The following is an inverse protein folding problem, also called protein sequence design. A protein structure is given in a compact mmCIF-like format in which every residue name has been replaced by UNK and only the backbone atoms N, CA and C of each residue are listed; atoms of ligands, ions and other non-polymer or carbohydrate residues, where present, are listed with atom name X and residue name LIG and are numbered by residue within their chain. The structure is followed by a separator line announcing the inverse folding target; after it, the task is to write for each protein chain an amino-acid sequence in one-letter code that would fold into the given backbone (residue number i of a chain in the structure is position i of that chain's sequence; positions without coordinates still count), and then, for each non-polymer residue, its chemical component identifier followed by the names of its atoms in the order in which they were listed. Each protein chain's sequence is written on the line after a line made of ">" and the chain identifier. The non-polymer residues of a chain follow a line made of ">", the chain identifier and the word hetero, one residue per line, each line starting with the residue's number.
data_IF_160802720224
#
_entry.id   IF_160802720224
#
_cell.length_a   1.000
_cell.length_b   1.000
_cell.length_c   1.000
_cell.angle_alpha   90.00
_cell.angle_beta   90.00
_cell.angle_gamma   90.00
#
_symmetry.space_group_name_H-M   'P 1'
#
loop_
_entity.id
_entity.type
_entity.pdbx_description
1 polymer ?
#
# COMPACT_ATOMS: atom_id res chain seq x y z
N UNK A 1 38.96 -10.80 -10.15
CA UNK A 1 37.68 -12.03 -10.86
C UNK A 1 36.78 -11.55 -10.11
N UNK A 2 35.73 -11.34 -11.07
CA UNK A 2 34.32 -11.38 -11.13
C UNK A 2 33.73 -12.95 -10.99
N UNK A 3 33.08 -13.36 -9.95
CA UNK A 3 32.33 -14.53 -9.19
C UNK A 3 31.71 -15.09 -10.47
N UNK A 4 31.50 -15.92 -11.67
CA UNK A 4 30.97 -16.20 -12.37
C UNK A 4 29.37 -16.44 -11.77
N UNK A 5 28.53 -16.63 -10.68
CA UNK A 5 27.50 -16.79 -10.67
C UNK A 5 26.92 -15.37 -10.13
N UNK A 6 26.28 -15.16 -11.27
CA UNK A 6 25.04 -14.16 -11.01
C UNK A 6 24.48 -14.20 -10.48
N UNK A 7 24.47 -13.99 -8.81
CA UNK A 7 24.01 -13.84 -7.47
C UNK A 7 23.73 -12.20 -7.47
N UNK A 8 22.78 -11.97 -7.49
CA UNK A 8 21.80 -10.59 -6.62
C UNK A 8 22.82 -10.14 -5.31
N UNK A 9 23.32 -9.03 -5.55
CA UNK A 9 23.89 -7.99 -4.14
C UNK A 9 22.85 -7.85 -3.43
N UNK A 10 22.54 -8.97 -2.15
CA UNK A 10 21.42 -8.53 -1.30
C UNK A 10 21.19 -6.91 -0.88
N UNK A 11 22.54 -6.91 -0.55
CA UNK A 11 22.63 -4.72 -0.10
C UNK A 11 22.07 -4.11 -1.28
N UNK A 12 23.25 -3.92 -2.06
CA UNK A 12 22.44 -3.26 -3.45
C UNK A 12 21.26 -3.54 -3.66
N UNK A 13 20.61 -4.46 -4.06
CA UNK A 13 18.89 -4.91 -4.10
C UNK A 13 18.47 -4.16 -3.28
N UNK A 14 17.98 -4.02 -1.86
CA UNK A 14 17.52 -3.39 -0.94
C UNK A 14 17.75 -1.91 -0.90
N UNK A 15 19.20 -1.49 -1.22
CA UNK A 15 19.04 0.09 -1.11
C UNK A 15 18.67 0.30 -3.09
N UNK A 16 18.77 -0.12 -3.74
CA UNK A 16 18.06 0.22 -5.29
C UNK A 16 16.67 -0.06 -4.73
N UNK A 17 15.83 -1.02 -4.20
CA UNK A 17 14.26 -1.13 -4.13
C UNK A 17 13.95 0.27 -2.84
N UNK A 18 14.61 0.88 -1.99
CA UNK A 18 14.38 1.51 -1.18
C UNK A 18 14.56 2.92 -2.07
N UNK A 19 15.40 3.50 -3.00
CA UNK A 19 15.56 4.39 -3.36
C UNK A 19 14.57 4.83 -4.47
N UNK A 20 14.00 3.78 -4.92
CA UNK A 20 12.69 3.32 -5.88
C UNK A 20 11.31 3.32 -5.56
N UNK A 21 11.15 2.69 -4.27
CA UNK A 21 9.87 2.40 -3.73
C UNK A 21 9.28 2.87 -2.75
N UNK A 22 10.58 3.26 -1.20
CA UNK A 22 9.91 3.91 -0.06
C UNK A 22 8.93 5.07 -0.29
N UNK A 23 9.11 6.07 -0.76
CA UNK A 23 8.32 7.18 -0.85
C UNK A 23 6.98 6.46 -1.31
N UNK A 24 6.93 5.90 -2.66
CA UNK A 24 5.62 5.06 -3.49
C UNK A 24 4.47 4.49 -1.95
N UNK A 25 5.59 2.91 -1.03
CA UNK A 25 5.24 2.52 -0.62
C UNK A 25 4.71 3.09 0.74
N UNK A 26 5.32 4.20 1.25
CA UNK A 26 4.72 5.15 2.53
C UNK A 26 3.60 6.00 1.49
N UNK A 27 3.49 6.52 0.88
CA UNK A 27 1.69 6.41 0.40
C UNK A 27 1.13 6.13 -0.03
N UNK A 28 1.55 4.61 -0.52
CA UNK A 28 0.53 3.40 -0.16
C UNK A 28 0.20 3.17 0.89
N UNK A 29 0.79 3.23 2.33
CA UNK A 29 0.30 2.79 3.83
C UNK A 29 -0.63 3.91 4.03
N UNK A 30 -0.81 4.71 3.73
CA UNK A 30 -1.61 6.12 4.26
C UNK A 30 -2.90 5.97 3.64
N UNK A 31 -2.90 5.08 2.83
CA UNK A 31 -4.59 5.02 2.37
C UNK A 31 -5.10 3.99 3.64
N UNK A 32 -4.23 2.99 4.33
CA UNK A 32 -4.55 2.39 5.58
C UNK A 32 -4.23 2.93 6.99
N UNK A 33 -3.66 3.59 6.83
CA UNK A 33 -3.39 4.09 8.35
C UNK A 33 -3.07 5.60 8.30
N UNK A 34 -3.95 6.27 9.68
CA UNK A 34 -4.37 8.00 9.36
C UNK A 34 -2.46 8.86 9.74
N UNK A 35 -1.55 8.08 10.25
CA UNK A 35 -0.49 8.80 10.60
C UNK A 35 0.70 8.66 9.59
N UNK A 36 1.52 9.75 9.33
CA UNK A 36 2.25 9.73 8.45
C UNK A 36 3.60 8.83 9.21
N UNK A 37 4.03 9.42 9.98
CA UNK A 37 4.97 8.41 10.98
C UNK A 37 4.61 6.74 11.19
N UNK A 38 3.76 6.37 11.42
CA UNK A 38 3.08 5.19 11.38
C UNK A 38 3.31 4.22 10.12
N UNK A 39 2.92 5.47 8.90
CA UNK A 39 3.08 4.52 7.03
C UNK A 39 4.78 4.67 7.03
N UNK A 40 5.49 5.54 7.77
CA UNK A 40 6.58 5.54 7.54
C UNK A 40 7.75 4.15 8.33
N UNK A 41 6.81 4.05 9.40
CA UNK A 41 7.66 2.93 10.12
C UNK A 41 6.90 1.45 9.83
N UNK A 42 6.02 1.46 9.18
CA UNK A 42 5.51 -0.18 8.26
C UNK A 42 6.14 -0.54 6.92
N UNK A 43 6.98 0.63 6.66
CA UNK A 43 7.76 0.48 5.32
C UNK A 43 8.96 0.21 5.50
N UNK A 44 9.93 1.09 6.50
CA UNK A 44 10.90 0.16 7.17
C UNK A 44 10.89 -0.61 7.93
N UNK A 45 10.44 -1.56 8.75
CA UNK A 45 9.34 -2.91 8.95
C UNK A 45 9.61 -3.38 7.76
N UNK A 46 8.73 -3.13 6.84
CA UNK A 46 8.94 -3.98 5.65
C UNK A 46 10.12 -4.23 4.74
N UNK A 47 10.71 -3.32 4.89
CA UNK A 47 11.94 -3.72 4.28
C UNK A 47 13.19 -4.18 5.41
N UNK A 48 12.92 -4.28 6.33
CA UNK A 48 14.23 -5.19 7.49
C UNK A 48 13.13 -6.60 7.05
N UNK A 49 11.68 -6.24 6.68
CA UNK A 49 11.38 -8.33 6.74
C UNK A 49 12.02 -8.84 5.56
N UNK A 50 11.75 -7.97 4.46
CA UNK A 50 12.09 -7.79 3.18
C UNK A 50 13.61 -8.98 3.13
N UNK A 51 14.92 -8.08 3.67
CA UNK A 51 16.53 -8.01 4.07
C UNK A 51 16.41 -9.81 4.23
N UNK A 52 15.65 -9.50 5.16
CA UNK A 52 15.46 -11.71 6.31
C UNK A 52 15.28 -12.14 5.18
N UNK A 53 14.63 -12.00 3.76
CA UNK A 53 13.65 -13.17 3.12
C UNK A 53 14.81 -13.15 2.21
N UNK A 54 15.49 -12.46 1.79
CA UNK A 54 16.25 -12.42 0.39
C UNK A 54 16.84 -13.98 -0.60
N UNK A 55 17.77 -14.28 0.71
CA UNK A 55 17.75 -16.36 0.28
C UNK A 55 16.64 -16.50 -0.42
N UNK A 56 15.76 -16.72 -0.19
CA UNK A 56 14.34 -17.11 -0.95
C UNK A 56 13.66 -16.18 -2.36
N UNK A 57 14.19 -15.02 -2.55
CA UNK A 57 14.36 -14.17 -3.29
C UNK A 57 14.82 -14.05 -4.47
N UNK A 58 14.67 -14.45 -5.93
CA UNK A 58 15.76 -14.59 -7.40
C UNK A 58 15.54 -13.51 -8.11
N UNK A 59 14.80 -12.51 -7.20
CA UNK A 59 14.35 -11.50 -8.62
C UNK A 59 14.15 -10.28 -8.36
N UNK A 60 13.88 -8.89 -8.98
CA UNK A 60 13.29 -7.81 -8.23
C UNK A 60 12.18 -7.28 -8.14
N UNK A 61 11.28 -8.32 -9.33
CA UNK A 61 10.06 -8.11 -9.72
C UNK A 61 9.67 -9.02 -8.36
N UNK A 62 9.81 -10.39 -7.99
CA UNK A 62 9.36 -10.74 -6.92
C UNK A 62 9.68 -9.95 -5.47
N UNK A 63 11.22 -9.46 -5.44
CA UNK A 63 11.39 -8.82 -4.04
C UNK A 63 10.15 -7.83 -3.96
N UNK A 64 9.73 -6.96 -5.20
CA UNK A 64 8.55 -5.48 -5.25
C UNK A 64 7.34 -6.28 -4.85
N UNK A 65 7.09 -7.26 -5.44
CA UNK A 65 5.66 -7.44 -5.10
C UNK A 65 5.88 -8.00 -4.26
N UNK A 66 6.51 -9.09 -2.99
CA UNK A 66 6.75 -9.36 -2.10
C UNK A 66 6.63 -7.91 -0.74
N UNK A 67 7.52 -7.38 -0.99
CA UNK A 67 7.54 -6.35 0.01
C UNK A 67 6.33 -5.26 -0.12
N UNK A 68 5.74 -5.08 -1.35
CA UNK A 68 4.13 -4.37 -1.38
C UNK A 68 3.28 -5.16 -0.25
N UNK A 69 3.60 -6.65 -0.33
CA UNK A 69 2.67 -7.73 0.84
C UNK A 69 2.74 -7.31 1.76
N UNK A 70 3.98 -7.45 2.48
CA UNK A 70 4.33 -7.49 3.21
C UNK A 70 3.72 -5.56 3.82
N UNK A 71 4.21 -4.41 3.53
CA UNK A 71 3.27 -3.53 3.66
C UNK A 71 1.91 -3.58 4.24
N UNK A 72 0.95 -4.19 3.05
CA UNK A 72 -0.63 -3.75 3.09
C UNK A 72 -0.46 -5.00 4.70
N UNK A 73 0.08 -6.25 4.48
CA UNK A 73 -0.42 -6.94 6.09
C UNK A 73 0.09 -5.75 6.92
N UNK A 74 1.01 -5.56 7.06
CA UNK A 74 1.83 -4.70 8.36
C UNK A 74 0.22 -3.50 8.30
N UNK A 75 0.06 -3.06 7.59
CA UNK A 75 -1.07 -1.88 7.72
C UNK A 75 -2.49 -2.26 8.03
N UNK A 76 -2.40 -3.35 7.50
CA UNK A 76 -4.08 -4.75 8.19
C UNK A 76 -3.79 -4.85 9.49
N UNK A 77 -2.48 -5.49 10.25
CA UNK A 77 -2.39 -5.64 11.52
C UNK A 77 -2.60 -4.39 12.34
N UNK A 78 -1.70 -3.11 12.07
CA UNK A 78 -1.87 -2.17 12.68
C UNK A 78 -3.44 -1.65 13.08
N UNK A 79 -4.36 -1.27 11.87
CA UNK A 79 -5.63 -1.19 12.22
C UNK A 79 -6.43 -2.34 12.92
N UNK A 80 -5.98 -3.25 13.10
CA UNK A 80 -6.81 -4.66 13.87
C UNK A 80 -6.33 -3.75 15.04
N UNK A 81 -4.96 -3.67 15.65
CA UNK A 81 -4.63 -3.58 17.32
C UNK A 81 -5.30 -2.20 17.48
N UNK A 82 -5.36 -1.54 15.95
CA UNK A 82 -5.89 0.21 16.60
C UNK A 82 -7.08 0.33 16.75
N UNK A 83 -8.15 -0.82 16.52
CA UNK A 83 -9.85 -0.89 16.54
C UNK A 83 -10.00 -1.20 18.02
N UNK A 84 -8.61 -2.15 18.82
CA UNK A 84 -8.79 -2.04 19.87
C UNK A 84 -8.36 -0.87 20.85
N UNK A 85 -8.12 0.12 20.27
CA UNK A 85 -7.79 1.60 21.01
C UNK A 85 -8.16 2.92 20.94
N UNK A 86 -9.50 2.58 20.08
CA UNK A 86 -10.26 3.74 19.38
C UNK A 86 -10.65 5.22 20.23
N UNK A 87 -10.15 5.05 21.79
CA UNK A 87 -10.34 5.98 22.56
C UNK A 87 -9.23 7.04 22.77
N UNK A 88 -8.34 7.22 22.07
CA UNK A 88 -7.21 8.51 21.74
C UNK A 88 -6.45 8.45 20.91
N UNK A 89 -7.03 8.90 19.50
CA UNK A 89 -6.77 8.99 18.05
C UNK A 89 -6.91 10.77 18.41
N UNK A 90 -5.23 10.50 18.26
CA UNK A 90 -5.02 12.49 17.70
C UNK A 90 -5.26 12.43 15.95
N UNK A 91 -6.21 13.79 15.50
CA UNK A 91 -6.52 14.11 14.37
C UNK A 91 -5.31 13.67 13.37
N UNK A 92 -5.69 13.10 12.13
CA UNK A 92 -4.68 12.88 11.74
C UNK A 92 -3.52 14.12 11.02
N UNK A 93 -2.50 14.10 10.72
CA UNK A 93 -1.64 15.06 10.62
C UNK A 93 -2.24 15.23 8.98
N UNK A 94 -2.01 16.51 8.41
CA UNK A 94 -2.07 16.80 7.05
C UNK A 94 -0.91 16.15 6.24
N UNK A 95 -1.21 15.65 4.82
CA UNK A 95 0.38 15.34 3.92
C UNK A 95 0.65 16.69 3.81
N UNK A 96 1.83 16.96 3.55
CA UNK A 96 2.72 17.88 2.94
C UNK A 96 2.59 17.80 1.58
N UNK A 97 1.63 18.54 1.39
CA UNK A 97 1.36 18.77 -0.15
C UNK A 97 2.66 18.71 -0.64
N UNK A 98 2.49 18.53 -2.21
CA UNK A 98 3.69 18.01 -3.12
C UNK A 98 3.56 19.50 -3.49
N UNK A 99 4.60 20.38 -3.91
CA UNK A 99 4.99 21.68 -4.27
C UNK A 99 3.90 22.40 -5.21
N UNK A 100 3.24 21.55 -5.98
CA UNK A 100 2.31 21.51 -7.24
C UNK A 100 0.87 21.66 -6.56
N UNK A 101 0.61 20.93 -5.51
CA UNK A 101 -0.92 20.78 -5.56
C UNK A 101 -1.79 21.35 -5.14
N UNK A 102 -2.92 22.37 -5.47
CA UNK A 102 -3.65 23.03 -5.22
C UNK A 102 -4.47 22.92 -3.55
N UNK A 103 -4.86 23.46 -3.06
CA UNK A 103 -5.77 22.94 -1.69
C UNK A 103 -6.71 22.59 -2.32
N UNK A 104 -7.62 22.80 -3.66
CA UNK A 104 -8.52 21.68 -4.12
C UNK A 104 -8.59 20.58 -4.52
N UNK A 105 -6.87 19.94 -5.00
CA UNK A 105 -6.68 18.67 -5.27
C UNK A 105 -6.41 18.12 -4.06
N UNK A 106 -5.71 18.72 -2.40
CA UNK A 106 -5.40 18.19 -1.20
C UNK A 106 -6.87 17.79 -0.92
N UNK A 107 -8.46 18.40 -1.08
CA UNK A 107 -9.32 18.31 -0.18
C UNK A 107 -9.52 17.06 -1.27
N UNK A 108 -9.66 17.00 -2.69
CA UNK A 108 -10.43 16.11 -2.86
C UNK A 108 -9.69 14.74 -2.70
N UNK A 109 -8.94 15.06 -2.42
CA UNK A 109 -7.71 13.97 -2.49
C UNK A 109 -8.12 12.86 -1.25
N UNK A 110 -8.17 14.04 0.26
CA UNK A 110 -8.46 13.59 1.37
C UNK A 110 -10.11 12.93 1.49
N UNK A 111 -10.89 13.44 0.38
CA UNK A 111 -11.82 12.99 0.53
C UNK A 111 -12.20 11.48 -0.50
N UNK A 112 -11.38 11.06 -1.37
CA UNK A 112 -11.77 10.03 -1.92
C UNK A 112 -10.37 9.02 -0.44
N UNK A 113 -9.66 9.44 -0.28
CA UNK A 113 -9.04 8.67 0.66
C UNK A 113 -10.34 8.05 2.04
N UNK A 114 -10.71 8.95 2.26
CA UNK A 114 -12.01 8.89 3.40
C UNK A 114 -12.88 7.96 3.13
N UNK A 115 -13.77 8.03 1.55
CA UNK A 115 -14.16 6.84 1.07
C UNK A 115 -13.71 5.78 1.16
N UNK A 116 -12.42 5.40 0.87
CA UNK A 116 -11.97 4.36 0.39
C UNK A 116 -11.62 3.50 1.82
N UNK A 117 -11.52 4.41 2.80
CA UNK A 117 -11.22 3.54 4.02
C UNK A 117 -12.93 3.01 5.03
N UNK A 118 -13.88 3.83 3.96
CA UNK A 118 -15.60 2.90 4.43
C UNK A 118 -15.38 1.82 3.81
N UNK A 119 -14.92 1.57 2.74
CA UNK A 119 -14.90 0.17 1.84
C UNK A 119 -14.54 -1.02 3.07
N UNK A 120 -15.12 -1.95 2.67
CA UNK A 120 -15.27 -3.45 3.32
C UNK A 120 -13.00 -3.65 2.79
N UNK A 121 -12.66 -4.32 3.55
CA UNK A 121 -11.00 -4.44 3.73
C UNK A 121 -10.18 -4.72 2.50
N UNK A 122 -11.20 -6.14 1.51
CA UNK A 122 -10.66 -6.55 0.87
C UNK A 122 -11.44 -5.69 -0.94
N UNK A 123 -12.31 -5.02 -0.43
CA UNK A 123 -12.37 -4.13 -1.88
C UNK A 123 -11.44 -2.64 -1.78
N UNK A 124 -10.98 -2.25 -0.51
CA UNK A 124 -10.36 -1.23 -0.63
C UNK A 124 -9.06 -1.80 -1.09
N UNK A 125 -8.41 -2.99 -0.43
CA UNK A 125 -6.93 -3.34 -0.93
C UNK A 125 -7.36 -3.39 -2.50
N UNK A 126 -8.29 -4.08 -3.18
CA UNK A 126 -8.60 -4.37 -4.62
C UNK A 126 -7.77 -2.86 -5.56
N UNK A 127 -8.95 -2.16 -4.75
CA UNK A 127 -8.67 -0.91 -6.03
C UNK A 127 -7.98 0.11 -5.28
N UNK A 128 -6.89 0.16 -4.16
CA UNK A 128 -5.70 1.23 -4.06
C UNK A 128 -4.87 0.12 -4.99
N UNK A 129 -4.17 -1.03 -5.20
CA UNK A 129 -3.44 -1.90 -6.08
C UNK A 129 -3.70 -1.70 -7.25
N UNK A 130 -5.24 -1.65 -7.93
CA UNK A 130 -5.16 -1.26 -9.13
C UNK A 130 -5.15 0.09 -9.58
N UNK A 131 -5.70 1.30 -8.69
CA UNK A 131 -5.40 2.12 -9.60
C UNK A 131 -4.30 3.30 -8.40
N UNK A 132 -3.83 2.93 -7.41
CA UNK A 132 -2.86 3.78 -7.10
C UNK A 132 -1.47 3.09 -7.47
N UNK A 133 -1.16 1.81 -7.57
CA UNK A 133 -0.04 0.93 -7.91
C UNK A 133 -0.13 0.98 -9.83
N UNK A 134 -1.06 0.61 -10.42
CA UNK A 134 -1.70 0.32 -11.46
C UNK A 134 -0.86 -1.37 -12.05
N UNK A 135 -1.76 -2.19 -10.85
CA UNK A 135 -1.17 -3.55 -10.85
C UNK A 135 -2.53 -4.13 -11.37
N UNK A 136 -1.87 -5.39 -12.26
CA UNK A 136 -2.70 -6.29 -13.00
C UNK A 136 -3.47 -6.92 -12.47
N UNK A 137 -4.88 -7.81 -12.71
CA UNK A 137 -5.65 -8.51 -11.76
C UNK A 137 -4.71 -9.88 -11.08
N UNK A 138 -3.54 -10.32 -11.81
CA UNK A 138 -2.90 -11.34 -11.45
C UNK A 138 -1.76 -11.09 -10.23
N UNK A 139 -1.40 -9.95 -10.69
CA UNK A 139 -0.11 -8.82 -9.50
C UNK A 139 -1.37 -8.74 -8.37
N UNK A 140 -2.18 -8.58 -8.38
CA UNK A 140 -3.25 -8.06 -7.38
C UNK A 140 -3.32 -9.23 -6.61
N UNK A 141 -3.62 -10.33 -7.49
CA UNK A 141 -4.03 -11.59 -6.64
C UNK A 141 -3.34 -12.48 -6.19
N UNK A 142 -1.92 -12.61 -6.73
CA UNK A 142 -0.43 -12.75 -5.86
C UNK A 142 -0.14 -11.95 -4.79
N UNK A 143 -0.20 -10.79 -4.77
CA UNK A 143 -0.19 -9.62 -3.26
C UNK A 143 -1.04 -9.94 -2.33
N UNK A 144 -2.13 -10.63 -2.85
CA UNK A 144 -3.42 -10.51 -1.71
C UNK A 144 -3.47 -11.95 -1.61
N UNK A 145 -3.07 -12.58 -2.37
CA UNK A 145 -2.80 -13.91 -2.03
C UNK A 145 -4.61 -14.80 -1.69
N UNK A 146 -5.38 -14.01 -2.96
CA UNK A 146 -6.72 -14.79 -3.33
C UNK A 146 -6.71 -14.68 -5.25
N UNK A 147 -7.75 -15.63 -5.74
CA UNK A 147 -8.26 -16.08 -6.61
C UNK A 147 -8.24 -14.61 -7.43
N UNK A 148 -8.06 -14.82 -9.27
CA UNK A 148 -8.26 -13.71 -9.88
C UNK A 148 -10.34 -13.29 -9.61
N UNK A 149 -10.88 -14.14 -9.56
CA UNK A 149 -12.09 -14.25 -9.66
C UNK A 149 -12.39 -13.30 -8.46
N UNK A 150 -11.95 -13.40 -7.21
CA UNK A 150 -12.08 -12.78 -5.92
C UNK A 150 -11.90 -11.05 -6.37
N UNK A 151 -10.73 -10.98 -6.98
CA UNK A 151 -10.00 -9.75 -7.60
C UNK A 151 -11.16 -8.76 -8.04
N UNK A 152 -11.77 -9.68 -9.17
CA UNK A 152 -12.70 -9.04 -10.30
C UNK A 152 -14.19 -8.31 -9.41
N UNK A 153 -14.11 -9.37 -8.50
CA UNK A 153 -15.43 -9.57 -7.82
C UNK A 153 -15.21 -8.25 -6.68
N UNK A 154 -14.39 -7.72 -6.31
CA UNK A 154 -13.82 -6.84 -5.07
C UNK A 154 -13.82 -5.51 -5.52
N UNK A 155 -12.95 -5.50 -6.79
CA UNK A 155 -12.85 -4.32 -7.64
C UNK A 155 -14.27 -3.90 -8.16
N UNK A 156 -14.89 -5.20 -8.80
CA UNK A 156 -16.21 -4.06 -9.00
C UNK A 156 -17.25 -3.73 -8.04
N UNK A 157 -17.36 -4.35 -6.90
CA UNK A 157 -17.87 -4.33 -5.42
C UNK A 157 -17.66 -2.62 -5.20
N UNK A 158 -16.31 -2.49 -5.27
CA UNK A 158 -15.31 -1.47 -4.53
C UNK A 158 -15.88 -0.05 -5.14
N UNK A 159 -15.49 -0.18 -6.71
CA UNK A 159 -16.55 0.90 -7.65
C UNK A 159 -17.88 0.74 -7.42
N UNK A 160 -18.41 0.44 -6.94
CA UNK A 160 -19.77 1.11 -7.10
C UNK A 160 -20.39 1.29 -6.09
N UNK A 161 -19.58 0.82 -4.87
CA UNK A 161 -19.80 1.89 -3.55
C UNK A 161 -19.31 3.06 -3.59
N UNK A 162 -18.10 3.24 -3.83
CA UNK A 162 -17.87 4.59 -4.42
C UNK A 162 -18.83 5.30 -5.07
N UNK A 163 -19.14 4.57 -6.19
CA UNK A 163 -19.67 5.70 -6.83
C UNK A 163 -21.11 5.90 -6.30
N UNK A 164 -21.83 5.20 -5.86
CA UNK A 164 -23.19 5.61 -4.82
C UNK A 164 -22.44 6.27 -3.86
N UNK A 165 -21.80 6.11 -2.97
CA UNK A 165 -21.17 7.71 -1.75
C UNK A 165 -21.27 8.56 -2.63
N UNK A 166 -20.99 8.73 -3.86
CA UNK A 166 -20.05 10.15 -4.22
C UNK A 166 -21.31 11.02 -4.76
N UNK A 167 -22.46 9.95 -5.45
CA UNK A 167 -23.71 10.50 -6.24
C UNK A 167 -24.80 10.29 -4.42
N UNK A 168 -24.25 10.47 -3.36
CA UNK A 168 -25.42 10.99 -2.55
C UNK A 168 -24.98 12.12 -1.89
N UNK A 169 -23.66 12.68 -2.19
CA UNK A 169 -22.85 13.87 -1.74
C UNK A 169 -23.17 15.25 -2.50
N UNK A 170 -23.55 14.70 -3.84
CA UNK A 170 -23.96 15.81 -4.98
C UNK A 170 -25.76 16.06 -4.35
#
# INVERSE_FOLDING_TARGET
>A
MPDPAGGIDPAGLIATLFQAEAARLTSLARFFVDDRTAAEDLVQEAFIRLSRSLDRIRDAERATAYLRSIVINLARDHNRRGLMSFRHRPPAQPDEPSAEATAADLESRAEVIAELRRLPLRQRDCLVLRYYLDLGIDEIAATLQISRNSVKTHLQRGLRTMESSLEAQQ
#
